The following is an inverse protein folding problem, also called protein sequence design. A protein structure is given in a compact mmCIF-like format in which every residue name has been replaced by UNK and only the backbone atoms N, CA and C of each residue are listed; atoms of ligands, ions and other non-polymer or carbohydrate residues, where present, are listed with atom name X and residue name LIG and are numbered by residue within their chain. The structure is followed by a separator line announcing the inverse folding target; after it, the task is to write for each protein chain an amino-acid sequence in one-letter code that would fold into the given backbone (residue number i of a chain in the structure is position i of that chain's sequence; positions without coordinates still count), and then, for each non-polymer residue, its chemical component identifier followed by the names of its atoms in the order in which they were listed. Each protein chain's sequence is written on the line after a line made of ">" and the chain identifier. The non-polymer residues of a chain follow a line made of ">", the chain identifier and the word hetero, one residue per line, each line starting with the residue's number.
data_IF_601072321176
#
_entry.id   IF_601072321176
#
_cell.length_a   1.000
_cell.length_b   1.000
_cell.length_c   1.000
_cell.angle_alpha   90.00
_cell.angle_beta   90.00
_cell.angle_gamma   90.00
#
_symmetry.space_group_name_H-M   'P 1'
#
loop_
_entity.id
_entity.type
_entity.pdbx_description
1 polymer ?
#
# COMPACT_ATOMS: atom_id res chain seq x y z
N UNK A 1 2.75 2.01 12.99
CA UNK A 1 3.03 2.57 11.85
C UNK A 1 4.45 3.22 11.52
N UNK A 2 5.43 2.20 11.40
CA UNK A 2 6.99 2.18 11.67
C UNK A 2 7.30 2.71 9.80
N UNK A 3 7.97 3.90 9.86
CA UNK A 3 8.42 4.19 8.25
C UNK A 3 10.20 4.26 9.13
N UNK A 4 11.01 3.89 8.42
CA UNK A 4 12.63 4.09 9.02
C UNK A 4 12.90 5.28 7.73
N UNK A 5 13.66 6.03 8.41
CA UNK A 5 14.28 6.86 7.36
C UNK A 5 14.88 8.50 8.19
N UNK A 6 16.33 8.16 7.83
CA UNK A 6 17.44 9.66 8.75
C UNK A 6 16.76 10.93 8.36
N UNK A 7 17.26 11.84 9.20
CA UNK A 7 16.39 12.94 8.87
C UNK A 7 17.14 13.45 7.83
N UNK A 8 18.22 13.45 7.48
CA UNK A 8 18.59 14.20 5.96
C UNK A 8 18.11 13.15 4.93
N UNK A 9 17.34 12.19 4.47
CA UNK A 9 16.87 11.60 3.64
C UNK A 9 14.98 12.65 4.01
N UNK A 10 14.96 13.20 4.94
CA UNK A 10 13.39 13.89 5.34
C UNK A 10 13.25 15.09 4.62
N UNK A 11 14.51 15.86 4.14
CA UNK A 11 14.30 17.61 3.87
C UNK A 11 14.39 17.29 2.36
N UNK A 12 15.06 16.54 1.43
CA UNK A 12 15.07 16.14 0.08
C UNK A 12 13.56 15.56 -0.27
N UNK A 13 13.27 14.50 0.74
CA UNK A 13 11.78 13.80 0.64
C UNK A 13 10.92 14.74 0.39
N UNK A 14 10.70 15.88 1.27
CA UNK A 14 9.98 17.02 1.25
C UNK A 14 10.27 18.11 -0.12
N UNK A 15 11.21 18.00 -0.52
CA UNK A 15 11.51 18.69 -2.07
C UNK A 15 11.38 18.06 -3.40
N UNK A 16 11.19 16.46 -3.33
CA UNK A 16 11.11 15.83 -4.18
C UNK A 16 9.67 15.87 -5.09
N UNK A 17 9.28 15.39 -6.24
CA UNK A 17 8.18 14.84 -6.35
C UNK A 17 7.89 13.70 -6.24
N UNK A 18 6.85 13.12 -5.20
CA UNK A 18 6.51 11.77 -4.83
C UNK A 18 5.51 11.31 -5.99
N UNK A 19 5.34 10.38 -6.44
CA UNK A 19 4.56 9.31 -6.87
C UNK A 19 4.17 8.62 -5.85
N UNK A 20 3.14 8.29 -5.44
CA UNK A 20 2.49 7.29 -4.65
C UNK A 20 1.96 5.68 -5.75
N UNK A 21 2.55 4.80 -6.16
CA UNK A 21 2.20 3.77 -6.50
C UNK A 21 1.44 3.03 -5.20
N UNK A 22 0.31 2.36 -5.58
CA UNK A 22 -0.76 1.73 -4.90
C UNK A 22 -1.12 0.49 -5.72
N UNK A 23 -1.33 -0.29 -4.75
CA UNK A 23 -2.47 -1.99 -5.69
C UNK A 23 -3.67 -1.79 -4.88
N UNK A 24 -4.86 -1.45 -6.11
CA UNK A 24 -5.93 -1.69 -5.41
C UNK A 24 -6.50 -2.37 -4.94
N UNK A 25 -7.34 -2.41 -4.12
CA UNK A 25 -8.14 -3.56 -3.40
C UNK A 25 -9.56 -3.25 -3.17
N UNK A 26 -10.46 -4.33 -3.39
CA UNK A 26 -11.59 -4.41 -2.38
C UNK A 26 -12.03 -3.54 -1.24
N UNK A 27 -12.74 -2.93 -1.16
CA UNK A 27 -13.18 -2.07 0.05
C UNK A 27 -12.17 -1.41 0.94
N UNK A 28 -11.27 -1.29 0.02
CA UNK A 28 -9.75 -0.30 0.68
C UNK A 28 -10.31 0.93 1.17
N UNK A 29 -11.13 1.16 0.75
CA UNK A 29 -11.24 3.08 0.85
C UNK A 29 -10.74 3.70 1.83
N UNK A 30 -11.11 2.90 3.41
CA UNK A 30 -10.84 3.43 4.79
C UNK A 30 -9.10 3.70 4.55
N UNK A 31 -8.48 2.28 4.40
CA UNK A 31 -7.48 2.29 4.23
C UNK A 31 -6.05 3.21 3.37
N UNK A 32 -7.12 3.13 2.10
CA UNK A 32 -6.15 3.88 1.42
C UNK A 32 -6.39 5.56 1.45
N UNK A 33 -7.38 5.95 1.98
CA UNK A 33 -7.52 7.67 2.90
C UNK A 33 -6.79 7.58 3.54
N UNK A 34 -6.44 6.69 4.55
CA UNK A 34 -5.50 6.90 6.20
C UNK A 34 -3.75 7.06 5.09
N UNK A 35 -2.96 6.39 4.39
CA UNK A 35 -2.35 6.37 3.61
C UNK A 35 -1.96 7.54 2.60
N UNK A 36 -3.00 7.91 2.02
CA UNK A 36 -3.08 9.06 1.53
C UNK A 36 -2.68 10.50 2.04
N UNK A 37 -3.52 10.43 3.08
CA UNK A 37 -3.00 11.28 4.55
C UNK A 37 -1.77 11.48 5.04
N UNK A 38 -1.53 10.13 5.11
CA UNK A 38 0.12 9.82 5.61
C UNK A 38 1.08 10.41 4.70
N UNK A 39 0.98 10.80 3.45
CA UNK A 39 1.67 10.68 2.70
C UNK A 39 1.68 12.33 2.02
N UNK A 40 1.06 13.21 3.04
CA UNK A 40 0.82 14.16 3.06
C UNK A 40 0.30 14.98 1.72
N UNK A 41 -0.79 14.41 0.99
CA UNK A 41 -0.68 14.88 -0.09
C UNK A 41 0.29 15.06 -1.71
N UNK A 42 0.14 13.54 -1.71
CA UNK A 42 1.61 12.70 -3.04
C UNK A 42 1.23 13.88 -3.71
N UNK A 43 2.41 14.24 -5.22
CA UNK A 43 2.01 15.04 -5.80
C UNK A 43 1.37 14.43 -7.37
N UNK A 44 1.61 12.74 -7.45
CA UNK A 44 0.92 11.83 -8.57
C UNK A 44 0.50 10.39 -8.17
N UNK A 45 -0.44 10.26 -7.76
CA UNK A 45 -1.12 8.75 -7.49
C UNK A 45 -0.95 8.08 -9.17
N UNK A 46 -0.78 6.59 -8.72
CA UNK A 46 -0.73 5.60 -9.97
C UNK A 46 -0.97 4.18 -9.30
N UNK A 47 -2.49 4.24 -9.10
CA UNK A 47 -3.03 3.02 -9.47
C UNK A 47 -2.26 1.22 -9.89
N UNK A 48 -2.26 0.52 -9.25
CA UNK A 48 -1.78 -0.62 -9.76
C UNK A 48 -3.73 -1.14 -10.36
N UNK A 49 -3.59 -1.53 -11.43
CA UNK A 49 -5.16 -2.59 -11.62
C UNK A 49 -4.91 -3.71 -12.43
N UNK A 50 -5.62 -4.67 -11.74
CA UNK A 50 -5.33 -5.96 -12.01
C UNK A 50 -5.96 -6.11 -13.52
N UNK A 51 -4.85 -6.19 -14.51
CA UNK A 51 -5.65 -6.86 -16.12
C UNK A 51 -4.63 -7.53 -16.84
N UNK A 52 -4.53 -8.82 -17.10
CA UNK A 52 -6.29 -9.37 -17.05
C UNK A 52 -6.18 -9.79 -15.77
N UNK A 53 -7.49 -9.87 -15.40
CA UNK A 53 -7.67 -10.37 -14.03
C UNK A 53 -8.41 -11.77 -14.64
N UNK A 54 -9.25 -12.19 -13.51
CA UNK A 54 -9.78 -13.57 -13.25
C UNK A 54 -11.28 -13.27 -13.62
N UNK A 55 -12.03 -11.83 -13.46
CA UNK A 55 -12.92 -11.31 -13.56
C UNK A 55 -12.83 -9.71 -14.62
N UNK A 56 -13.04 -9.81 -15.78
CA UNK A 56 -12.82 -8.85 -16.57
C UNK A 56 -13.18 -7.01 -16.03
N UNK A 57 -14.13 -7.36 -15.34
CA UNK A 57 -14.67 -5.88 -14.87
C UNK A 57 -13.95 -5.86 -13.44
N UNK A 58 -12.67 -6.34 -13.11
CA UNK A 58 -12.44 -6.17 -11.97
C UNK A 58 -11.73 -5.04 -11.76
N UNK A 59 -11.12 -4.15 -12.72
CA UNK A 59 -10.48 -3.04 -12.66
C UNK A 59 -11.41 -1.87 -12.57
N UNK A 60 -12.49 -1.87 -13.18
CA UNK A 60 -13.64 -1.10 -13.47
C UNK A 60 -14.21 -0.56 -11.88
N UNK A 61 -14.36 -2.22 -11.44
CA UNK A 61 -15.08 -1.90 -10.19
C UNK A 61 -14.20 -1.63 -9.50
N UNK A 62 -12.93 -1.95 -8.95
CA UNK A 62 -12.24 -0.72 -8.09
C UNK A 62 -11.75 0.53 -8.15
N UNK A 63 -12.30 0.88 -9.64
CA UNK A 63 -12.03 2.40 -10.28
C UNK A 63 -13.19 2.61 -9.44
N UNK A 64 -14.38 2.39 -9.58
CA UNK A 64 -15.48 2.72 -9.33
C UNK A 64 -15.43 3.16 -8.02
N UNK A 65 -15.29 1.86 -6.89
CA UNK A 65 -15.46 2.05 -5.23
C UNK A 65 -14.16 3.40 -4.81
N UNK A 66 -12.82 3.44 -6.26
CA UNK A 66 -11.80 4.45 -5.41
C UNK A 66 -12.26 6.06 -5.84
N UNK A 67 -13.66 6.21 -7.02
CA UNK A 67 -14.38 7.41 -7.65
C UNK A 67 -14.30 7.97 -6.46
N UNK A 68 -15.17 7.26 -5.58
CA UNK A 68 -15.85 7.98 -4.09
C UNK A 68 -14.82 8.77 -3.20
N UNK A 69 -13.93 8.11 -3.18
CA UNK A 69 -12.57 8.59 -2.45
C UNK A 69 -11.85 10.15 -3.27
N UNK A 70 -11.67 9.97 -4.43
CA UNK A 70 -10.78 10.59 -5.51
C UNK A 70 -11.58 12.52 -5.30
N UNK A 71 -13.29 12.07 -5.45
CA UNK A 71 -13.71 13.54 -5.84
C UNK A 71 -14.04 13.85 -4.59
N UNK A 72 -13.64 13.37 -2.87
CA UNK A 72 -13.49 14.17 -2.05
C UNK A 72 -12.34 15.22 -1.69
N UNK A 73 -11.20 14.06 -1.97
CA UNK A 73 -9.91 14.17 -1.11
C UNK A 73 -8.69 14.61 -1.93
N UNK A 74 -8.58 13.41 -3.22
CA UNK A 74 -7.66 13.70 -3.91
C UNK A 74 -7.34 14.05 -5.42
N UNK A 75 -8.82 15.08 -5.63
CA UNK A 75 -9.35 15.89 -7.24
C UNK A 75 -8.02 16.37 -7.67
N UNK A 76 -6.84 17.13 -6.85
CA UNK A 76 -5.93 17.82 -7.47
C UNK A 76 -4.94 17.31 -8.04
N UNK A 77 -4.77 16.05 -7.97
CA UNK A 77 -3.60 15.31 -8.15
C UNK A 77 -3.49 14.17 -9.59
N UNK A 78 -2.66 14.72 -10.20
CA UNK A 78 -2.38 13.91 -11.75
C UNK A 78 -2.44 12.43 -11.21
N UNK A 79 -3.23 11.79 -12.09
CA UNK A 79 -3.62 10.38 -12.38
C UNK A 79 -3.48 9.49 -13.62
N UNK A 80 -2.35 8.76 -13.19
CA UNK A 80 -1.72 7.33 -14.24
C UNK A 80 -2.18 6.21 -13.46
N UNK A 81 -2.36 5.43 -14.40
CA UNK A 81 -2.74 3.78 -14.30
C UNK A 81 -1.70 3.01 -14.77
N UNK A 82 -1.49 1.83 -14.21
CA UNK A 82 -0.12 0.67 -13.99
C UNK A 82 -1.28 -0.53 -14.11
N UNK A 83 -1.55 -0.95 -15.59
CA UNK A 83 -2.34 -1.83 -15.93
C UNK A 83 -1.54 -3.49 -15.84
N UNK A 84 -1.65 -4.29 -14.53
CA UNK A 84 -0.57 -5.60 -14.41
C UNK A 84 -1.29 -6.51 -14.48
N UNK A 85 -0.95 -7.61 -15.36
CA UNK A 85 -1.07 -9.13 -14.99
C UNK A 85 -1.35 -9.83 -13.49
N UNK A 86 -2.49 -10.14 -12.76
CA UNK A 86 -3.46 -10.50 -11.72
C UNK A 86 -2.14 -11.51 -11.26
N UNK A 87 -2.13 -12.13 -11.96
CA UNK A 87 -1.15 -13.81 -11.50
C UNK A 87 0.30 -13.34 -12.33
N UNK A 88 0.64 -12.34 -12.65
CA UNK A 88 2.36 -12.80 -13.02
C UNK A 88 2.99 -11.58 -11.90
N UNK A 89 3.75 -11.88 -10.93
CA UNK A 89 4.28 -10.90 -10.12
C UNK A 89 5.38 -9.84 -10.86
N UNK A 90 6.22 -10.83 -12.04
CA UNK A 90 7.37 -10.27 -12.54
C UNK A 90 6.14 -8.84 -14.19
N UNK A 91 5.48 -9.04 -14.17
CA UNK A 91 4.89 -8.10 -14.81
C UNK A 91 4.76 -6.66 -14.37
N UNK A 92 4.10 -6.62 -12.66
CA UNK A 92 4.43 -5.60 -12.11
C UNK A 92 5.34 -5.25 -11.81
N UNK A 93 5.98 -6.14 -11.37
CA UNK A 93 7.93 -5.67 -11.32
C UNK A 93 8.52 -4.87 -12.67
N UNK A 94 8.07 -5.16 -13.24
CA UNK A 94 8.21 -4.34 -15.13
C UNK A 94 8.35 -3.57 -15.36
N UNK A 95 6.36 -3.62 -14.54
CA UNK A 95 5.87 -2.40 -14.86
C UNK A 95 6.36 -1.04 -13.89
N UNK A 96 6.33 -1.19 -13.01
CA UNK A 96 7.39 -0.55 -11.58
C UNK A 96 8.34 0.19 -12.07
N UNK A 97 9.34 -1.40 -12.14
CA UNK A 97 10.74 -0.62 -12.63
C UNK A 97 11.40 0.29 -13.94
N UNK A 98 10.49 -0.33 -14.96
CA UNK A 98 10.02 1.05 -16.59
C UNK A 98 9.29 2.37 -16.06
N UNK A 99 8.28 2.12 -14.85
CA UNK A 99 8.15 3.56 -14.67
C UNK A 99 9.39 4.45 -13.52
N UNK A 100 9.84 3.97 -13.08
CA UNK A 100 10.69 4.17 -12.08
C UNK A 100 11.79 4.56 -12.84
N UNK A 101 12.47 3.83 -13.96
CA UNK A 101 13.46 4.64 -15.02
C UNK A 101 13.23 5.64 -15.51
N UNK A 102 12.32 5.54 -16.02
CA UNK A 102 11.80 6.65 -17.10
C UNK A 102 11.53 7.77 -16.37
N UNK A 103 11.45 7.94 -15.08
CA UNK A 103 10.73 9.19 -14.45
C UNK A 103 12.67 9.73 -13.46
N UNK A 104 13.05 8.89 -13.39
CA UNK A 104 14.56 9.17 -12.79
C UNK A 104 15.72 9.86 -14.22
N UNK A 105 15.05 9.09 -15.06
CA UNK A 105 15.80 9.81 -16.66
C UNK A 105 15.18 11.20 -17.25
N UNK A 106 13.85 10.99 -16.83
CA UNK A 106 13.52 12.30 -17.30
C UNK A 106 13.29 13.17 -16.24
N UNK A 107 13.48 13.09 -14.89
CA UNK A 107 13.66 14.36 -13.91
C UNK A 107 15.01 14.24 -13.15
N UNK A 108 15.78 13.77 -13.52
CA UNK A 108 17.27 14.00 -13.40
C UNK A 108 18.31 15.18 -13.75
N UNK A 109 17.95 16.29 -13.80
CA UNK A 109 18.39 16.93 -13.96
C UNK A 109 18.36 18.16 -12.81
N UNK A 110 19.55 19.19 -12.40
CA UNK A 110 20.00 19.74 -11.33
C UNK A 110 18.37 20.06 -10.81
N UNK A 111 18.29 19.82 -9.21
CA UNK A 111 17.56 20.28 -8.56
C UNK A 111 16.30 19.54 -8.36
N UNK A 112 15.70 18.72 -9.53
CA UNK A 112 14.80 17.89 -9.21
C UNK A 112 14.88 16.56 -8.77
N UNK A 113 14.20 16.45 -7.77
CA UNK A 113 14.07 14.73 -7.42
C UNK A 113 13.16 14.50 -7.50
N UNK A 114 13.07 13.09 -7.57
CA UNK A 114 11.45 12.50 -8.20
C UNK A 114 11.50 10.91 -6.84
N UNK A 115 10.66 10.75 -6.47
CA UNK A 115 10.95 9.72 -5.44
C UNK A 115 9.61 8.53 -5.84
N UNK A 116 9.31 7.45 -6.27
CA UNK A 116 8.35 6.54 -5.57
C UNK A 116 8.38 5.92 -5.23
N UNK A 117 7.06 5.90 -4.37
CA UNK A 117 6.29 5.02 -3.28
C UNK A 117 5.64 3.97 -3.63
N UNK A 118 5.62 2.97 -2.90
CA UNK A 118 4.75 1.64 -2.95
C UNK A 118 4.33 1.38 -1.99
N UNK A 119 2.82 1.06 -2.60
CA UNK A 119 1.39 0.82 -1.17
C UNK A 119 1.44 -1.03 -1.89
N UNK A 120 1.96 -1.90 -1.74
CA UNK A 120 1.56 -3.07 -1.97
C UNK A 120 0.11 -3.18 -0.41
N UNK A 121 -1.62 -2.71 -1.11
CA UNK A 121 -2.42 -3.05 -0.12
C UNK A 121 -3.47 -4.31 -0.71
N UNK A 122 -2.83 -5.44 -1.44
CA UNK A 122 -3.34 -6.18 -2.01
C UNK A 122 -3.16 -8.01 -2.09
N UNK A 123 -3.71 -8.38 -2.88
CA UNK A 123 -3.86 -9.75 -3.69
C UNK A 123 -1.90 -10.13 -3.06
N UNK A 124 -2.00 -11.10 -3.01
CA UNK A 124 -0.28 -12.10 -2.54
C UNK A 124 0.14 -11.76 -4.34
N UNK A 125 -0.10 -12.15 -5.39
CA UNK A 125 1.04 -12.47 -6.22
C UNK A 125 1.49 -10.95 -6.76
N UNK A 126 0.56 -9.40 -7.22
CA UNK A 126 1.09 -8.37 -7.56
C UNK A 126 1.79 -7.51 -6.39
N UNK A 127 1.31 -7.30 -5.61
CA UNK A 127 2.16 -7.25 -4.37
C UNK A 127 3.55 -7.64 -4.02
N UNK A 128 4.20 -9.16 -4.48
CA UNK A 128 5.07 -9.40 -4.48
C UNK A 128 6.17 -8.72 -5.56
N UNK A 129 5.36 -8.66 -6.69
CA UNK A 129 5.98 -7.92 -7.68
C UNK A 129 5.94 -6.13 -7.14
N UNK A 130 5.36 -5.93 -6.48
CA UNK A 130 5.59 -4.59 -5.69
C UNK A 130 6.79 -4.27 -5.07
N UNK A 131 6.38 -6.11 -4.14
CA UNK A 131 7.93 -5.81 -3.50
C UNK A 131 9.49 -5.94 -3.88
N UNK A 132 9.60 -6.47 -5.02
CA UNK A 132 10.66 -7.30 -5.66
C UNK A 132 11.39 -5.64 -6.08
N UNK A 133 10.26 -4.76 -6.83
CA UNK A 133 10.59 -3.77 -7.37
C UNK A 133 11.32 -2.82 -6.28
N UNK A 134 10.74 -2.50 -5.02
CA UNK A 134 11.38 -1.73 -4.05
C UNK A 134 12.39 -2.25 -3.56
N UNK A 135 13.00 -3.68 -3.09
CA UNK A 135 14.20 -4.36 -2.90
C UNK A 135 15.07 -3.88 -4.21
N UNK A 136 14.98 -4.05 -5.66
CA UNK A 136 16.00 -3.57 -5.88
C UNK A 136 16.29 -2.31 -6.42
N UNK A 137 15.17 -1.59 -6.27
CA UNK A 137 15.55 -0.16 -6.78
C UNK A 137 15.73 1.13 -5.38
N UNK A 138 15.98 0.00 -4.17
CA UNK A 138 15.70 0.91 -3.21
C UNK A 138 14.57 1.66 -2.93
N UNK A 139 13.34 1.15 -2.99
CA UNK A 139 11.94 2.39 -3.28
C UNK A 139 11.48 2.10 -1.61
N UNK A 140 10.80 2.97 -0.98
CA UNK A 140 10.53 3.47 0.18
C UNK A 140 8.85 2.92 0.00
N UNK A 141 8.59 1.68 0.89
CA UNK A 141 7.31 1.39 1.15
C UNK A 141 6.33 1.30 2.25
N UNK A 142 5.15 1.99 1.98
CA UNK A 142 4.12 2.12 2.86
C UNK A 142 3.07 1.47 3.09
N UNK A 143 2.88 1.06 3.91
CA UNK A 143 1.97 -0.25 4.18
C UNK A 143 1.34 0.32 5.65
N UNK A 144 0.05 -0.39 6.22
CA UNK A 144 -1.11 -0.03 6.67
C UNK A 144 -1.22 -1.41 7.94
N UNK A 145 -0.60 -1.19 8.96
CA UNK A 145 -0.96 -2.37 9.78
C UNK A 145 -2.29 -2.41 10.77
N UNK A 146 -3.28 -3.67 10.40
CA UNK A 146 -4.03 -3.75 11.27
C UNK A 146 -3.75 -4.19 12.76
N UNK A 147 -3.54 -3.30 13.93
CA UNK A 147 -3.07 -3.73 15.31
C UNK A 147 -4.49 -4.60 15.99
N UNK A 148 -5.40 -4.55 15.83
CA UNK A 148 -6.70 -4.95 16.26
C UNK A 148 -7.81 -5.17 15.76
N UNK A 149 -8.82 -5.95 16.54
CA UNK A 149 -9.29 -6.74 16.12
C UNK A 149 -10.52 -6.30 17.00
N UNK A 150 -11.92 -5.21 17.12
CA UNK A 150 -12.86 -5.82 18.20
C UNK A 150 -13.65 -6.58 17.78
N UNK A 151 -13.87 -7.37 18.54
CA UNK A 151 -15.06 -9.13 18.51
C UNK A 151 -16.80 -8.22 18.99
N UNK A 152 -17.31 -8.16 18.07
CA UNK A 152 -18.87 -7.69 18.57
C UNK A 152 -19.20 -8.60 18.72
N UNK A 153 -19.51 -9.29 19.30
CA UNK A 153 -20.72 -10.68 19.46
C UNK A 153 -20.40 -11.38 21.08
N UNK A 154 -21.54 -11.95 21.53
CA UNK A 154 -21.55 -12.39 22.67
C UNK A 154 -20.44 -13.96 22.10
N UNK A 155 -19.26 -13.96 22.46
CA UNK A 155 -18.49 -15.68 22.52
C UNK A 155 -19.13 -16.50 23.63
N UNK A 156 -20.42 -17.31 22.88
CA UNK A 156 -20.82 -18.08 23.15
C UNK A 156 -19.39 -19.68 23.29
N UNK A 157 -19.23 -19.31 23.98
CA UNK A 157 -18.36 -20.59 24.85
C UNK A 157 -18.63 -22.11 24.31
N UNK A 158 -18.25 -22.13 23.22
CA UNK A 158 -18.42 -23.81 22.17
C UNK A 158 -17.65 -24.58 22.94
N UNK A 159 -18.00 -25.30 24.17
CA UNK A 159 -17.86 -26.43 25.06
C UNK A 159 -16.99 -25.64 26.55
N UNK A 160 -17.72 -26.06 27.84
CA UNK A 160 -17.28 -26.24 28.85
C UNK A 160 -16.32 -27.16 29.01
N UNK A 161 -15.96 -27.97 28.51
CA UNK A 161 -14.90 -29.36 28.45
C UNK A 161 -13.82 -28.37 28.24
N UNK A 162 -12.47 -28.90 29.04
CA UNK A 162 -11.00 -28.92 29.22
C UNK A 162 -10.16 -28.75 28.03
N UNK A 163 -9.84 -28.14 27.42
CA UNK A 163 -9.12 -28.42 25.89
C UNK A 163 -8.00 -28.82 26.09
N UNK A 164 -8.22 -30.04 25.10
CA UNK A 164 -6.91 -31.08 25.07
C UNK A 164 -5.60 -30.65 24.92
N UNK A 165 -5.78 -29.48 24.12
CA UNK A 165 -4.40 -28.87 23.55
C UNK A 165 -4.60 -27.27 23.65
N UNK A 166 -3.54 -26.97 24.63
CA UNK A 166 -4.03 -25.52 25.23
C UNK A 166 -2.82 -24.88 24.35
N UNK A 167 -2.76 -23.85 23.85
CA UNK A 167 -2.34 -22.85 23.01
C UNK A 167 -2.05 -21.71 23.51
N UNK A 168 -0.57 -21.86 24.00
CA UNK A 168 -0.07 -21.10 24.73
C UNK A 168 0.25 -19.75 23.92
N UNK A 169 -0.54 -18.29 23.88
CA UNK A 169 -0.03 -17.16 24.02
C UNK A 169 0.63 -16.37 25.32
N UNK A 170 1.92 -16.16 24.83
CA UNK A 170 2.65 -15.45 26.05
C UNK A 170 2.37 -14.27 26.38
N UNK A 171 1.24 -14.06 26.97
CA UNK A 171 0.96 -12.21 27.30
C UNK A 171 1.73 -11.45 28.32
N UNK A 172 3.22 -10.88 27.52
CA UNK A 172 4.26 -10.47 28.74
C UNK A 172 2.97 -9.63 29.25
N UNK A 173 3.00 -10.01 30.71
CA UNK A 173 2.32 -8.72 31.76
C UNK A 173 3.23 -8.02 32.63
N UNK A 174 3.53 -6.67 31.72
CA UNK A 174 3.97 -5.54 31.94
C UNK A 174 3.55 -4.36 31.72
N UNK A 175 2.36 -4.09 32.05
CA UNK A 175 1.54 -3.08 33.00
C UNK A 175 0.44 -2.91 33.40
N UNK A 176 0.35 -3.32 34.56
CA UNK A 176 -0.75 -2.91 35.90
C UNK A 176 0.10 -3.01 36.81
N UNK A 177 1.02 -2.20 37.29
CA UNK A 177 1.17 -1.48 38.38
C UNK A 177 0.41 -0.12 38.85
N UNK A 178 -0.55 0.11 39.82
CA UNK A 178 -1.03 1.32 40.74
C UNK A 178 -1.82 0.13 41.60
#
# INVERSE_FOLDING_TARGET
>A
MHGFAAQSEMDDFAKALRLWVVQLTENAGVALKAMFKQLDTPDEVCPVLPFPSANPRRSDQLLFELREHWQVEWGETPLSFIHAHESDPMDVFRSISRLHEARREALGGPGLQSITILSPAGRRLPGIGMLLAALTHDLPILYLETVSYDVVGDLDLATQDIPTHRWHFRVDEHSLRN
#
